data_IF_457785200438
#
_entry.id   IF_457785200438
#
_cell.length_a   1.000
_cell.length_b   1.000
_cell.length_c   1.000
_cell.angle_alpha   90.00
_cell.angle_beta   90.00
_cell.angle_gamma   90.00
#
_symmetry.space_group_name_H-M   'P 1'
#
loop_
_entity.id
_entity.type
_entity.pdbx_description
1 polymer ?
#
# COMPACT_ATOMS: atom_id res chain seq x y z
N UNK A 1 2.68 13.71 10.29
CA UNK A 1 3.33 12.01 9.64
C UNK A 1 2.00 11.15 9.69
N UNK A 2 1.93 10.15 8.68
CA UNK A 2 1.12 9.27 8.53
C UNK A 2 1.45 8.05 9.49
N UNK A 3 0.99 7.25 9.93
CA UNK A 3 0.88 5.45 10.93
C UNK A 3 1.68 5.01 9.57
N UNK A 4 1.70 4.65 8.18
CA UNK A 4 1.76 3.95 6.92
C UNK A 4 3.58 4.40 6.84
N UNK A 5 2.89 5.64 6.55
CA UNK A 5 4.52 6.45 6.06
C UNK A 5 5.81 6.49 7.73
N UNK A 6 5.17 6.26 8.61
CA UNK A 6 5.94 6.00 9.82
C UNK A 6 6.56 4.64 10.01
N UNK A 7 5.58 3.10 9.39
CA UNK A 7 5.46 1.86 8.89
C UNK A 7 7.01 1.45 7.83
N UNK A 8 6.15 2.62 6.92
CA UNK A 8 7.50 2.59 5.32
C UNK A 8 8.48 2.66 5.86
N UNK A 9 9.06 3.74 7.16
CA UNK A 9 10.67 4.30 7.26
C UNK A 9 11.15 3.14 8.26
N UNK A 10 10.16 2.86 9.04
CA UNK A 10 11.05 1.79 9.73
C UNK A 10 10.90 0.79 9.19
N UNK A 11 10.34 0.28 8.16
CA UNK A 11 10.46 -1.33 7.56
C UNK A 11 9.29 -1.78 7.86
N UNK A 12 8.76 -1.70 8.94
CA UNK A 12 7.66 -1.99 9.12
C UNK A 12 6.73 -2.86 8.13
N UNK A 13 5.53 -4.07 8.33
CA UNK A 13 4.70 -4.26 7.53
C UNK A 13 3.46 -2.96 7.24
N UNK A 14 2.97 -3.06 6.08
CA UNK A 14 1.87 -1.66 5.65
C UNK A 14 1.05 -2.36 6.00
N UNK A 15 0.18 -0.75 6.28
CA UNK A 15 -1.36 -1.67 6.21
C UNK A 15 -2.01 -1.35 4.42
N UNK A 16 -1.13 -1.46 3.62
CA UNK A 16 -1.34 -0.66 2.07
C UNK A 16 -2.82 -2.37 1.58
N UNK A 17 -2.44 -3.09 1.51
CA UNK A 17 -3.67 -4.03 1.25
C UNK A 17 -4.96 -3.82 1.54
N UNK A 18 -5.44 -3.23 2.68
CA UNK A 18 -6.44 -2.99 3.26
C UNK A 18 -6.76 -1.70 2.79
N UNK A 19 -5.77 -1.02 3.20
CA UNK A 19 -6.33 0.69 2.49
C UNK A 19 -6.33 0.86 0.94
N UNK A 20 -5.14 1.10 0.64
CA UNK A 20 -5.01 2.01 -1.41
C UNK A 20 -5.41 0.52 -1.93
N UNK A 21 -4.57 -0.53 -1.68
CA UNK A 21 -4.59 -2.09 -2.28
C UNK A 21 -6.24 -2.48 -2.56
N UNK A 22 -7.07 -2.28 -1.47
CA UNK A 22 -8.57 -2.84 -1.28
C UNK A 22 -9.98 -1.68 -2.73
N UNK A 23 -9.34 -0.53 -1.85
CA UNK A 23 -9.86 0.94 -3.22
C UNK A 23 -9.42 0.71 -4.74
N UNK A 24 -8.25 0.51 -4.71
CA UNK A 24 -7.33 0.42 -6.09
C UNK A 24 -8.43 -1.25 -6.99
N UNK A 25 -8.61 -2.24 -5.99
CA UNK A 25 -8.98 -3.62 -6.51
C UNK A 25 -10.56 -3.52 -7.10
N UNK A 26 -11.30 -2.85 -5.57
CA UNK A 26 -12.94 -2.17 -5.76
C UNK A 26 -13.10 -0.97 -6.95
N UNK A 27 -12.37 -0.35 -7.34
CA UNK A 27 -12.24 0.47 -8.06
C UNK A 27 -11.99 -0.42 -9.78
N UNK A 28 -11.52 -0.97 -10.14
CA UNK A 28 -11.03 -1.75 -10.99
C UNK A 28 -12.36 -2.84 -11.17
N UNK A 29 -12.96 -3.55 -9.99
CA UNK A 29 -14.17 -4.19 -10.13
C UNK A 29 -15.12 -3.67 -10.69
N UNK A 30 -15.61 -2.22 -10.15
CA UNK A 30 -16.95 -1.52 -10.72
C UNK A 30 -16.82 -0.73 -11.49
N UNK A 31 -15.48 -0.65 -12.21
CA UNK A 31 -15.35 0.12 -13.65
C UNK A 31 -14.97 1.99 -12.72
N UNK A 32 -14.58 1.98 -11.61
CA UNK A 32 -14.70 3.46 -11.41
C UNK A 32 -13.24 3.50 -10.88
N UNK A 33 -12.54 5.01 -11.67
CA UNK A 33 -11.26 5.18 -11.46
C UNK A 33 -10.62 5.73 -10.36
N UNK A 34 -9.80 5.37 -9.54
CA UNK A 34 -8.96 5.62 -8.49
C UNK A 34 -7.41 5.76 -8.57
N UNK A 35 -7.23 6.82 -9.09
CA UNK A 35 -5.74 7.22 -9.77
C UNK A 35 -5.26 7.06 -8.14
N UNK A 36 -5.47 8.12 -7.60
CA UNK A 36 -4.30 8.34 -6.76
C UNK A 36 -4.25 7.12 -5.49
N UNK A 37 -5.13 6.27 -5.33
CA UNK A 37 -5.01 5.01 -4.70
C UNK A 37 -4.19 3.71 -5.40
N UNK A 38 -4.51 4.12 -6.78
CA UNK A 38 -3.84 2.99 -8.02
C UNK A 38 -2.35 3.40 -8.15
N UNK A 39 -1.94 4.74 -7.62
CA UNK A 39 -0.68 5.00 -7.60
C UNK A 39 0.32 5.12 -6.23
N UNK A 40 0.19 4.81 -5.29
CA UNK A 40 0.12 4.53 -3.85
C UNK A 40 0.15 3.00 -3.65
N UNK A 41 -0.75 2.15 -4.04
CA UNK A 41 -1.04 0.74 -4.02
C UNK A 41 0.56 0.24 -5.29
N UNK A 42 0.62 1.01 -6.35
CA UNK A 42 1.61 0.20 -7.02
C UNK A 42 2.84 0.91 -7.11
N UNK A 43 3.14 2.34 -6.16
CA UNK A 43 4.19 2.65 -5.78
C UNK A 43 4.95 1.64 -4.46
N UNK A 44 3.86 1.35 -3.77
CA UNK A 44 3.96 0.75 -2.16
C UNK A 44 4.23 -0.72 -2.37
N UNK A 45 4.03 -1.62 -3.32
CA UNK A 45 3.09 -2.92 -3.17
C UNK A 45 4.77 -3.93 -2.69
N UNK A 46 5.96 -3.32 -2.96
CA UNK A 46 6.97 -3.98 -2.99
C UNK A 46 7.44 -3.91 -1.59
N UNK A 47 7.13 -2.97 -1.09
CA UNK A 47 7.44 -2.88 0.55
C UNK A 47 6.10 -3.03 1.25
N UNK A 48 4.85 -3.72 1.11
CA UNK A 48 4.28 -4.25 2.09
C UNK A 48 4.33 -5.11 3.30
N UNK A 49 5.01 -6.17 2.99
CA UNK A 49 6.18 -7.78 3.90
C UNK A 49 6.47 -6.70 4.56
N UNK A 50 7.04 -5.39 4.63
CA UNK A 50 8.15 -4.74 5.58
C UNK A 50 9.76 -4.98 4.97
N UNK A 51 11.02 -5.14 5.76
CA UNK A 51 11.93 -5.20 5.38
C UNK A 51 12.06 -6.82 5.98
N UNK A 52 12.72 -7.74 5.16
CA UNK A 52 13.40 -8.94 5.50
C UNK A 52 14.56 -8.42 6.04
N UNK A 53 14.45 -8.70 7.87
CA UNK A 53 15.94 -9.10 8.42
C UNK A 53 16.56 -9.62 7.82
N UNK A 54 17.73 -9.02 7.71
CA UNK A 54 19.04 -10.43 7.65
C UNK A 54 19.21 -10.73 8.38
N UNK A 55 18.90 -12.55 8.10
CA UNK A 55 19.17 -13.62 8.87
C UNK A 55 20.55 -13.84 9.60
#
# INVERSE_FOLDING_TARGET
RSSMAEDLERGNRLELHWLSGRVHALGAELGVPTPAHTAVYRGLVLYEGGRVAPG
#
